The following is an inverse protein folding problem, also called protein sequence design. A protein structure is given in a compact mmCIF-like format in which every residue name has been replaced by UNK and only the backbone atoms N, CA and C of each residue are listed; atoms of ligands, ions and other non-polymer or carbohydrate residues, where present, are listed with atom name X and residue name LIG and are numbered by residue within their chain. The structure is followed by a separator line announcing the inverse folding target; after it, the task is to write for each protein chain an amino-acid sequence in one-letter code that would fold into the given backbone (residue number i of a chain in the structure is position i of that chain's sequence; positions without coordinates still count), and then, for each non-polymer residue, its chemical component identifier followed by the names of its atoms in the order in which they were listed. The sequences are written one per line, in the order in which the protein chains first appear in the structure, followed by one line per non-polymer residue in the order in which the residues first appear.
data_IF_503295384223
#
_entry.id   IF_503295384223
#
_cell.length_a   1.000
_cell.length_b   1.000
_cell.length_c   1.000
_cell.angle_alpha   90.00
_cell.angle_beta   90.00
_cell.angle_gamma   90.00
#
_symmetry.space_group_name_H-M   'P 1'
#
loop_
_entity.id
_entity.type
_entity.pdbx_description
1 polymer ?
#
# COMPACT_ATOMS: atom_id res chain seq x y z
N UNK A 1 -50.14 -23.30 13.87
CA UNK A 1 -49.07 -22.24 13.88
C UNK A 1 -47.75 -22.42 14.14
N UNK A 2 -46.87 -22.44 12.95
CA UNK A 2 -45.51 -22.66 12.70
C UNK A 2 -45.34 -21.50 12.10
N UNK A 3 -44.51 -20.47 12.25
CA UNK A 3 -43.82 -18.73 11.52
C UNK A 3 -42.47 -19.66 11.55
N UNK A 4 -41.89 -20.37 10.64
CA UNK A 4 -40.97 -20.43 10.26
C UNK A 4 -40.73 -19.53 9.23
N UNK A 5 -39.60 -18.80 10.27
CA UNK A 5 -39.20 -17.30 9.29
C UNK A 5 -37.82 -17.09 9.05
N UNK A 6 -37.03 -17.79 8.29
CA UNK A 6 -35.87 -17.78 7.65
C UNK A 6 -35.56 -16.35 7.34
N UNK A 7 -35.00 -15.90 7.80
CA UNK A 7 -34.14 -14.29 6.77
C UNK A 7 -33.86 -15.26 5.45
N UNK A 8 -34.22 -13.90 4.97
CA UNK A 8 -33.17 -14.60 2.78
C UNK A 8 -31.88 -14.16 3.44
N UNK A 9 -31.06 -15.16 3.12
CA UNK A 9 -29.63 -15.07 3.14
C UNK A 9 -29.09 -15.30 1.82
N UNK A 10 -29.59 -14.95 0.98
CA UNK A 10 -29.70 -14.62 -0.35
C UNK A 10 -29.67 -13.38 -1.68
N UNK A 11 -28.88 -12.36 -0.61
CA UNK A 11 -28.40 -11.09 -1.53
C UNK A 11 -26.94 -10.51 -1.31
N UNK A 12 -26.17 -11.52 -1.24
CA UNK A 12 -24.83 -11.06 -0.87
C UNK A 12 -23.95 -12.21 -2.24
N UNK A 13 -23.50 -12.67 -3.34
CA UNK A 13 -23.15 -13.10 -4.40
C UNK A 13 -23.15 -12.80 -5.54
N UNK A 14 -22.67 -11.58 -6.09
CA UNK A 14 -21.94 -11.02 -7.56
C UNK A 14 -21.40 -9.84 -7.15
N UNK A 15 -20.64 -9.69 -6.20
CA UNK A 15 -19.66 -8.64 -7.10
C UNK A 15 -18.92 -9.80 -8.24
N UNK A 16 -19.34 -9.06 -9.07
CA UNK A 16 -18.67 -9.51 -10.67
C UNK A 16 -17.29 -9.02 -10.34
N UNK A 17 -16.42 -9.76 -10.54
CA UNK A 17 -14.59 -9.24 -10.39
C UNK A 17 -14.67 -8.39 -11.71
N UNK A 18 -15.22 -6.77 -11.98
CA UNK A 18 -14.40 -6.26 -12.97
C UNK A 18 -13.11 -5.68 -12.80
N UNK A 19 -12.34 -6.06 -13.51
CA UNK A 19 -10.84 -6.13 -14.29
C UNK A 19 -10.45 -5.02 -13.96
N UNK A 20 -11.43 -3.11 -13.96
CA UNK A 20 -10.95 -2.15 -13.64
C UNK A 20 -10.71 -1.91 -12.58
N UNK A 21 -9.93 -1.61 -11.91
CA UNK A 21 -9.15 -0.75 -10.71
C UNK A 21 -9.84 0.89 -10.69
N UNK A 22 -10.25 1.14 -10.07
CA UNK A 22 -10.47 2.55 -9.59
C UNK A 22 -9.48 3.61 -9.14
N UNK A 23 -9.59 4.57 -10.54
CA UNK A 23 -8.62 5.57 -10.71
C UNK A 23 -8.94 6.88 -10.09
N UNK A 24 -8.38 7.55 -9.01
CA UNK A 24 -8.39 8.99 -8.82
C UNK A 24 -8.80 9.93 -9.92
N UNK A 25 -10.02 10.90 -9.84
CA UNK A 25 -10.34 11.68 -11.00
C UNK A 25 -9.13 12.48 -11.56
N UNK A 26 -7.99 13.23 -10.80
CA UNK A 26 -7.72 13.99 -10.80
C UNK A 26 -6.01 13.64 -11.54
N UNK A 27 -5.67 12.62 -10.26
CA UNK A 27 -4.16 11.85 -10.25
C UNK A 27 -4.02 10.48 -11.21
N UNK A 28 -5.16 10.15 -11.57
CA UNK A 28 -5.36 9.02 -12.41
C UNK A 28 -4.55 7.69 -11.72
N UNK A 29 -4.03 7.62 -10.58
CA UNK A 29 -3.43 6.83 -9.39
C UNK A 29 -4.64 5.94 -8.78
N UNK A 30 -4.44 4.82 -9.00
CA UNK A 30 -4.71 3.76 -8.61
C UNK A 30 -5.09 4.18 -6.47
N UNK A 31 -5.96 3.72 -6.12
CA UNK A 31 -5.95 3.57 -4.73
C UNK A 31 -5.84 2.49 -3.83
N UNK A 32 -5.06 1.94 -3.40
CA UNK A 32 -4.09 0.89 -2.39
C UNK A 32 -5.27 0.22 -1.99
N UNK A 33 -6.71 0.99 -1.45
CA UNK A 33 -7.79 -0.04 -0.88
C UNK A 33 -8.64 -0.45 -2.14
N UNK A 34 -8.35 -0.13 -3.48
CA UNK A 34 -8.93 -0.95 -4.59
C UNK A 34 -8.18 -1.92 -5.30
N UNK A 35 -6.88 -2.51 -4.65
CA UNK A 35 -6.14 -3.72 -4.84
C UNK A 35 -6.55 -4.45 -4.23
N UNK A 36 -5.87 -3.92 -2.62
CA UNK A 36 -5.72 -4.95 -1.60
C UNK A 36 -6.99 -5.15 -0.58
N UNK A 37 -8.27 -4.65 -0.99
CA UNK A 37 -9.33 -4.86 -0.21
C UNK A 37 -10.39 -5.35 -1.22
N UNK A 38 -10.04 -6.11 -2.20
CA UNK A 38 -10.77 -6.85 -3.40
C UNK A 38 -10.84 -8.52 -2.73
N UNK A 39 -12.31 -8.94 -3.18
CA UNK A 39 -12.24 -10.48 -2.84
C UNK A 39 -10.87 -11.06 -2.65
N UNK A 40 -10.46 -11.09 -3.82
CA UNK A 40 -9.64 -11.97 -4.34
C UNK A 40 -8.01 -11.27 -3.89
N UNK A 41 -8.14 -10.27 -2.69
CA UNK A 41 -6.40 -9.88 -2.11
C UNK A 41 -5.79 -8.78 -3.58
N UNK A 42 -6.36 -8.53 -4.99
CA UNK A 42 -5.59 -8.10 -5.82
C UNK A 42 -5.21 -9.26 -6.54
N UNK A 43 -5.12 -10.65 -6.63
CA UNK A 43 -4.19 -11.51 -7.56
C UNK A 43 -5.21 -11.29 -8.59
N UNK A 44 -5.99 -11.00 -8.91
CA UNK A 44 -6.69 -10.92 -10.42
C UNK A 44 -6.69 -9.75 -10.89
N UNK A 45 -5.30 -9.00 -10.61
CA UNK A 45 -5.19 -7.84 -11.02
C UNK A 45 -3.81 -8.04 -11.52
N UNK A 46 -3.10 -9.36 -11.00
CA UNK A 46 -1.87 -9.76 -11.91
C UNK A 46 -1.41 -9.35 -13.33
N UNK A 47 0.00 -8.96 -13.34
CA UNK A 47 0.36 -8.57 -14.55
C UNK A 47 -0.13 -6.97 -15.52
N UNK A 48 -1.35 -6.03 -14.65
CA UNK A 48 -1.74 -4.99 -14.92
C UNK A 48 -0.45 -4.20 -13.80
N UNK A 49 -0.35 -3.20 -14.90
CA UNK A 49 0.34 -1.82 -14.68
C UNK A 49 -0.47 -0.78 -14.01
N UNK A 50 -0.31 -0.47 -12.99
CA UNK A 50 -0.81 0.22 -12.26
C UNK A 50 0.14 1.84 -11.51
N UNK A 51 -0.45 2.99 -11.37
CA UNK A 51 0.28 4.32 -10.82
C UNK A 51 -0.51 4.39 -9.19
N UNK A 52 0.52 4.40 -8.50
CA UNK A 52 -0.34 4.55 -6.90
C UNK A 52 0.91 5.46 -6.30
N UNK A 53 0.82 6.18 -5.49
CA UNK A 53 1.22 7.13 -4.91
C UNK A 53 0.83 7.16 -2.99
N UNK A 54 1.49 7.82 -2.22
CA UNK A 54 1.85 7.22 -1.19
C UNK A 54 3.07 7.53 -0.29
N UNK A 55 3.00 7.07 1.30
CA UNK A 55 4.01 7.21 2.06
C UNK A 55 4.98 6.01 2.46
N UNK A 56 6.24 5.96 2.28
CA UNK A 56 6.57 4.53 2.85
C UNK A 56 6.32 4.45 4.45
N UNK A 57 6.06 3.30 4.83
CA UNK A 57 5.92 2.99 6.39
C UNK A 57 6.85 1.73 6.64
N UNK A 58 7.45 1.40 5.96
CA UNK A 58 8.46 0.61 6.32
C UNK A 58 9.51 0.33 4.81
N UNK A 59 10.81 0.75 5.16
CA UNK A 59 11.40 0.53 4.12
C UNK A 59 13.22 -0.32 4.05
N UNK A 60 13.38 -0.78 3.87
CA UNK A 60 14.51 -2.38 3.45
C UNK A 60 15.38 -2.23 2.56
N UNK A 61 16.29 -2.10 2.70
CA UNK A 61 16.96 -2.55 1.39
C UNK A 61 17.29 -4.24 1.57
N UNK A 62 18.02 -4.84 0.35
CA UNK A 62 17.67 -6.46 0.09
C UNK A 62 18.68 -6.77 -0.81
N UNK A 63 19.18 -8.49 -0.80
CA UNK A 63 19.95 -9.15 -1.75
C UNK A 63 21.46 -7.67 -2.33
N UNK A 64 22.21 -7.40 -0.99
CA UNK A 64 23.34 -6.39 -0.88
C UNK A 64 23.12 -5.03 -1.65
N UNK A 65 21.84 -4.55 -1.61
CA UNK A 65 21.75 -3.27 -2.01
C UNK A 65 21.15 -3.43 -3.71
N UNK A 66 20.80 -4.56 -4.16
CA UNK A 66 20.04 -5.03 -5.23
C UNK A 66 18.49 -4.53 -5.49
N UNK A 67 17.93 -4.59 -4.89
CA UNK A 67 16.66 -4.02 -4.25
C UNK A 67 16.11 -3.86 -3.32
N UNK A 68 15.15 -3.04 -2.93
CA UNK A 68 14.36 -2.34 -1.87
C UNK A 68 12.80 -2.90 -1.67
N UNK A 69 12.82 -3.31 -0.28
CA UNK A 69 10.74 -3.87 -0.19
C UNK A 69 10.60 -2.58 1.09
N UNK A 70 9.16 -1.74 -0.05
CA UNK A 70 9.15 -0.54 0.49
C UNK A 70 7.56 -1.05 1.06
N UNK A 71 7.23 -0.77 2.27
CA UNK A 71 5.47 -0.63 2.65
C UNK A 71 4.65 0.06 2.51
N UNK A 72 4.03 0.64 1.04
CA UNK A 72 3.91 1.87 0.91
C UNK A 72 2.10 1.92 1.69
N UNK A 73 1.55 2.96 2.05
CA UNK A 73 0.24 3.19 2.71
C UNK A 73 0.17 5.00 1.75
N UNK A 74 -1.11 5.25 1.31
CA UNK A 74 -2.07 6.30 0.76
C UNK A 74 -3.32 6.26 2.00
N UNK A 75 -3.34 6.08 2.68
CA UNK A 75 -4.35 6.46 3.56
C UNK A 75 -5.59 6.26 3.63
N UNK A 76 -5.75 5.01 2.13
CA UNK A 76 -7.06 4.88 1.67
C UNK A 76 -7.39 3.36 2.67
N UNK A 77 -6.64 2.76 3.19
CA UNK A 77 -6.99 1.41 3.75
C UNK A 77 -5.68 1.46 5.29
N UNK A 78 -5.65 0.72 5.91
CA UNK A 78 -5.05 0.51 7.11
C UNK A 78 -4.02 -0.37 6.87
N UNK A 79 -3.97 -1.15 5.31
CA UNK A 79 -3.36 -2.31 5.15
C UNK A 79 -1.75 -1.67 3.85
N UNK A 80 -0.51 -2.12 4.23
CA UNK A 80 0.23 -1.54 3.62
C UNK A 80 0.13 -2.07 2.09
N UNK A 81 0.98 -1.87 1.02
CA UNK A 81 1.20 -2.70 0.01
C UNK A 81 2.50 -2.71 -0.09
N UNK A 82 3.04 -3.78 -0.38
CA UNK A 82 3.98 -4.25 -0.90
C UNK A 82 5.06 -3.71 -1.80
N UNK A 83 6.02 -3.31 -2.11
CA UNK A 83 6.56 -2.34 -3.39
C UNK A 83 8.10 -2.44 -3.42
N UNK A 84 8.17 -3.06 -4.22
CA UNK A 84 9.99 -3.40 -5.01
C UNK A 84 10.35 -2.48 -5.78
N UNK A 85 11.61 -1.77 -5.50
CA UNK A 85 11.69 -0.68 -6.30
C UNK A 85 13.36 -1.72 -6.61
N UNK A 86 13.98 -2.13 -8.07
CA UNK A 86 15.23 -2.45 -8.14
C UNK A 86 16.35 -0.86 -7.99
N UNK A 87 17.76 -1.67 -7.95
CA UNK A 87 18.49 -0.32 -8.08
C UNK A 87 18.79 0.09 -9.40
N UNK A 88 18.09 -0.91 -10.12
CA UNK A 88 18.53 -0.17 -11.61
C UNK A 88 17.79 0.66 -12.00
N UNK A 89 16.48 1.02 -11.04
CA UNK A 89 15.29 2.27 -11.67
C UNK A 89 15.35 3.14 -10.91
N UNK A 90 15.78 3.42 -9.28
CA UNK A 90 16.47 4.44 -9.12
C UNK A 90 17.18 4.53 -7.45
N UNK A 91 18.00 4.94 -6.96
CA UNK A 91 19.11 5.08 -6.14
C UNK A 91 17.92 4.74 -4.46
N UNK A 92 18.32 3.74 -4.32
CA UNK A 92 17.54 2.73 -2.62
C UNK A 92 17.80 3.70 -1.83
N UNK A 93 18.95 4.34 -1.03
CA UNK A 93 19.15 4.38 -0.34
C UNK A 93 18.43 5.79 0.28
N UNK A 94 17.72 6.63 -0.35
CA UNK A 94 16.54 7.78 -0.33
C UNK A 94 15.57 7.44 -0.12
N UNK A 95 14.93 5.98 -0.45
CA UNK A 95 13.65 5.55 -0.34
C UNK A 95 13.30 4.79 0.65
N UNK A 96 14.08 4.57 1.82
CA UNK A 96 13.78 3.61 2.67
C UNK A 96 13.05 4.11 3.88
N UNK A 97 13.62 5.68 3.91
CA UNK A 97 13.10 6.21 5.01
C UNK A 97 11.48 6.43 5.27
N UNK A 98 11.38 6.12 6.65
CA UNK A 98 9.84 6.22 6.41
C UNK A 98 9.65 7.25 6.22
N UNK A 99 8.24 7.81 6.14
CA UNK A 99 7.20 9.11 5.12
C UNK A 99 7.61 9.66 4.25
N UNK A 100 8.84 8.51 3.32
CA UNK A 100 9.19 9.42 2.10
C UNK A 100 7.83 9.12 1.12
N UNK A 101 7.50 10.43 0.74
CA UNK A 101 6.61 10.45 -0.47
C UNK A 101 6.99 9.99 -1.49
N UNK A 102 6.27 9.14 -2.30
CA UNK A 102 6.28 8.62 -3.58
C UNK A 102 5.21 8.27 -4.53
N UNK A 103 5.65 8.73 -5.68
CA UNK A 103 4.54 8.50 -7.27
C UNK A 103 5.26 7.08 -7.93
N UNK A 104 4.93 6.06 -8.30
CA UNK A 104 5.42 4.56 -8.52
C UNK A 104 4.70 4.37 -9.57
N UNK A 105 5.22 3.71 -11.05
CA UNK A 105 3.99 3.06 -12.30
C UNK A 105 4.58 1.69 -12.03
N UNK A 106 4.20 0.68 -11.50
CA UNK A 106 4.90 -0.86 -11.48
C UNK A 106 3.37 -1.84 -12.14
N UNK A 107 4.26 -2.77 -12.14
CA UNK A 107 3.13 -3.95 -13.10
C UNK A 107 3.26 -4.90 -11.21
N UNK A 108 1.59 -5.32 -11.03
CA UNK A 108 1.02 -6.06 -10.06
C UNK A 108 1.60 -7.58 -10.44
N UNK A 109 2.06 -8.30 -9.37
CA UNK A 109 2.67 -9.71 -9.42
C UNK A 109 2.09 -10.11 -8.23
N UNK A 110 2.17 -11.71 -8.50
CA UNK A 110 1.32 -12.59 -7.16
C UNK A 110 3.06 -12.80 -6.75
N UNK A 111 3.27 -12.87 -5.33
CA UNK A 111 4.83 -12.99 -4.92
C UNK A 111 4.87 -14.86 -4.43
N UNK A 112 5.94 -15.05 -4.81
CA UNK A 112 6.12 -16.52 -4.99
C UNK A 112 5.76 -17.41 -3.90
N UNK A 113 5.62 -18.14 -3.42
CA UNK A 113 4.97 -19.42 -2.96
C UNK A 113 5.76 -18.91 -1.45
N UNK A 114 4.96 -18.95 -0.36
CA UNK A 114 5.85 -18.91 1.40
C UNK A 114 5.28 -17.14 1.36
N UNK A 115 5.25 -15.75 0.28
CA UNK A 115 5.17 -14.74 1.21
C UNK A 115 3.81 -14.80 1.58
N UNK A 116 4.18 -13.81 2.47
CA UNK A 116 2.34 -13.50 3.20
C UNK A 116 1.17 -12.68 2.68
N UNK A 117 2.17 -12.11 1.57
CA UNK A 117 1.41 -11.21 0.99
C UNK A 117 0.82 -11.37 -0.01
N UNK A 118 -0.42 -11.33 -0.65
CA UNK A 118 -1.67 -11.67 -1.59
C UNK A 118 -0.92 -11.50 -3.15
N UNK A 119 -0.42 -9.64 -2.98
CA UNK A 119 0.11 -9.05 -4.36
C UNK A 119 1.64 -8.84 -4.21
N UNK A 120 2.08 -7.74 -4.97
CA UNK A 120 3.20 -6.90 -5.04
C UNK A 120 3.37 -6.33 -6.01
N UNK A 121 3.95 -4.91 -5.81
CA UNK A 121 4.19 -4.07 -6.92
C UNK A 121 5.51 -4.01 -7.60
N UNK A 122 5.77 -4.32 -8.55
CA UNK A 122 7.57 -4.56 -9.09
C UNK A 122 7.26 -3.07 -9.75
N UNK A 123 8.54 -2.46 -9.39
CA UNK A 123 8.37 -0.67 -9.68
C UNK A 123 9.06 -0.63 -11.43
N UNK A 124 8.17 -0.04 -12.19
CA UNK A 124 9.38 -0.09 -13.76
C UNK A 124 9.84 1.54 -13.88
N UNK A 125 8.50 2.49 -13.10
CA UNK A 125 8.94 4.37 -13.53
C UNK A 125 8.77 5.04 -11.71
N UNK A 126 9.58 5.29 -11.39
CA UNK A 126 9.93 6.04 -9.75
C UNK A 126 9.51 7.62 -10.15
N UNK A 127 9.23 8.39 -9.41
CA UNK A 127 9.17 9.91 -9.25
C UNK A 127 8.82 9.98 -7.47
N UNK A 128 10.50 10.56 -7.11
CA UNK A 128 10.01 10.79 -5.99
C UNK A 128 10.11 12.13 -5.66
N UNK A 129 8.97 12.26 -5.26
CA UNK A 129 8.04 13.19 -4.57
C UNK A 129 8.86 14.34 -3.53
N UNK A 130 9.18 13.73 -2.32
CA UNK A 130 9.32 14.29 -0.80
C UNK A 130 10.38 13.34 -0.48
N UNK A 131 11.61 13.84 -0.51
CA UNK A 131 12.99 13.15 0.58
C UNK A 131 12.27 13.75 1.86
N UNK A 132 12.46 12.66 2.79
CA UNK A 132 12.65 12.76 4.38
C UNK A 132 13.60 12.48 4.75
N UNK A 133 14.38 13.63 5.52
CA UNK A 133 15.29 13.70 6.39
C UNK A 133 15.28 12.24 7.71
N UNK A 134 15.72 11.10 7.78
CA UNK A 134 15.22 10.55 9.20
C UNK A 134 15.45 10.83 10.27
N UNK A 135 16.87 11.96 10.59
CA UNK A 135 16.74 12.05 12.24
C UNK A 135 15.53 13.37 12.74
N UNK A 136 14.97 13.83 11.21
CA UNK A 136 13.93 15.26 11.79
C UNK A 136 12.42 14.57 11.60
N UNK A 137 12.32 13.38 10.96
CA UNK A 137 10.92 12.55 10.78
C UNK A 137 10.36 12.31 12.10
N UNK A 138 9.74 12.83 12.89
CA UNK A 138 8.77 12.93 14.14
C UNK A 138 8.15 11.65 14.82
N UNK A 139 7.76 10.76 13.06
CA UNK A 139 6.99 9.32 13.41
C UNK A 139 8.13 8.32 13.43
N UNK A 140 8.63 7.86 14.65
CA UNK A 140 9.52 6.96 14.34
C UNK A 140 8.45 5.04 13.77
N UNK A 141 9.45 4.13 13.24
CA UNK A 141 8.85 3.10 13.54
C UNK A 141 8.10 2.55 14.64
N UNK A 142 8.69 2.67 15.64
CA UNK A 142 8.30 2.32 16.92
C UNK A 142 6.54 2.60 17.10
N UNK A 143 5.77 1.92 17.93
CA UNK A 143 4.78 1.94 18.23
C UNK A 143 4.58 3.70 19.49
N UNK A 144 3.79 4.12 18.89
CA UNK A 144 3.58 5.68 19.73
C UNK A 144 2.40 5.76 20.42
N UNK A 145 2.48 6.56 21.94
CA UNK A 145 1.88 6.98 22.72
C UNK A 145 1.04 7.87 22.38
N UNK A 146 -0.63 8.03 22.98
CA UNK A 146 -1.75 8.73 21.88
C UNK A 146 -1.11 10.09 22.48
N UNK A 147 -0.70 10.16 24.05
CA UNK A 147 -0.31 11.66 24.44
C UNK A 147 1.01 12.04 23.37
N UNK A 148 2.20 11.51 22.77
CA UNK A 148 2.95 11.50 21.87
C UNK A 148 2.15 11.81 20.50
N UNK A 149 1.39 11.52 19.94
CA UNK A 149 0.43 11.42 18.60
C UNK A 149 -0.30 12.96 18.95
N UNK A 150 -0.70 13.93 20.15
CA UNK A 150 -1.46 14.48 20.41
C UNK A 150 -0.47 16.07 20.18
N UNK A 151 0.72 15.97 20.36
CA UNK A 151 1.62 16.73 20.26
C UNK A 151 1.78 17.19 18.61
N UNK A 152 1.86 16.03 17.52
CA UNK A 152 1.86 15.82 16.13
C UNK A 152 0.70 15.55 15.60
N UNK A 153 -0.36 16.35 15.89
CA UNK A 153 -1.57 16.17 15.30
C UNK A 153 -1.95 15.82 13.68
N UNK A 154 -1.13 16.91 13.50
CA UNK A 154 -0.92 16.73 11.75
C UNK A 154 -0.60 15.98 10.72
N UNK A 155 0.14 14.97 11.48
CA UNK A 155 0.69 13.79 10.83
C UNK A 155 0.08 12.39 11.82
N UNK A 156 -0.78 12.54 12.87
CA UNK A 156 -1.71 11.63 13.36
C UNK A 156 -2.18 10.75 12.49
N UNK A 157 -3.18 10.96 11.28
CA UNK A 157 -3.91 10.58 10.45
C UNK A 157 -2.54 9.15 9.33
N UNK A 158 -1.13 9.38 9.78
CA UNK A 158 -0.07 8.62 9.07
C UNK A 158 0.15 7.35 9.72
N UNK A 159 -0.98 7.02 10.83
CA UNK A 159 -0.70 5.92 11.77
C UNK A 159 -1.79 4.99 11.56
N UNK A 160 -1.12 3.77 12.34
CA UNK A 160 -2.21 3.25 12.01
C UNK A 160 -2.98 3.08 13.57
N UNK A 161 -2.89 3.70 14.40
CA UNK A 161 -3.50 4.55 15.89
C UNK A 161 -4.57 5.26 15.88
N UNK A 162 -5.82 4.47 15.76
CA UNK A 162 -7.19 4.97 15.73
C UNK A 162 -7.82 4.51 17.33
#
# INVERSE_FOLDING_TARGET
MSCDSTPPVEKMSSITLTDSVEEAQFSKRVLIRSILLRPDGGAGLAGRTVRIGGWVKTGREQGNGTFAFLELNDGSCPQNLQVIVEASVHPLRKLVATGTSVHVVGELKVPPEGAKQTIELRVKDFLHIGAVDPAKYPLPKARLTLERLREILHLRPRTNTV
#
